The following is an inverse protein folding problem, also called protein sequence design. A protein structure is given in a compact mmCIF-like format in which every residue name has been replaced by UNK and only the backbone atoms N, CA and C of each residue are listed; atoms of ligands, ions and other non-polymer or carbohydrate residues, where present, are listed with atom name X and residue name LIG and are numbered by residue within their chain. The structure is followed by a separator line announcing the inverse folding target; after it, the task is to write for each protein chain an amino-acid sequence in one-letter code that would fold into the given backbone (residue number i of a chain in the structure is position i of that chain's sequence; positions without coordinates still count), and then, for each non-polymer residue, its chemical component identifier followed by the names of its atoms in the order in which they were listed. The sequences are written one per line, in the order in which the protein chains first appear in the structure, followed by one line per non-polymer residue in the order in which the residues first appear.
data_IF_595802793570
#
_entry.id   IF_595802793570
#
_cell.length_a   1.000
_cell.length_b   1.000
_cell.length_c   1.000
_cell.angle_alpha   90.00
_cell.angle_beta   90.00
_cell.angle_gamma   90.00
#
_symmetry.space_group_name_H-M   'P 1'
#
loop_
_entity.id
_entity.type
_entity.pdbx_description
1 polymer ?
#
# COMPACT_ATOMS: atom_id res chain seq x y z
N UNK A 1 3.03 1.92 -2.53
CA UNK A 1 3.31 0.96 -1.53
C UNK A 1 4.15 1.22 -0.79
N UNK A 2 4.11 2.32 0.19
CA UNK A 2 5.61 3.26 0.75
C UNK A 2 6.07 2.75 1.65
N UNK A 3 6.70 1.13 1.54
CA UNK A 3 7.06 0.25 2.78
C UNK A 3 9.23 0.66 2.46
N UNK A 4 9.83 1.47 3.01
CA UNK A 4 11.78 1.14 2.60
C UNK A 4 12.18 -0.09 3.65
N UNK A 5 11.53 -0.53 4.61
CA UNK A 5 11.84 -1.75 5.45
C UNK A 5 11.04 -3.19 5.01
N UNK A 6 10.62 -3.42 4.66
CA UNK A 6 9.61 -4.83 4.94
C UNK A 6 9.49 -5.77 5.73
N UNK A 7 8.93 -5.55 7.12
CA UNK A 7 9.56 -6.05 8.13
C UNK A 7 8.90 -7.89 8.27
N UNK A 8 8.65 -8.55 7.05
CA UNK A 8 7.95 -10.01 7.02
C UNK A 8 8.92 -10.36 6.30
N UNK A 9 10.07 -9.58 5.20
CA UNK A 9 11.13 -10.15 4.25
C UNK A 9 11.95 -11.08 5.37
N UNK A 10 12.24 -11.15 6.42
CA UNK A 10 12.91 -12.06 7.44
C UNK A 10 12.29 -13.49 7.28
N UNK A 11 11.09 -13.17 7.25
CA UNK A 11 9.93 -14.61 7.85
C UNK A 11 10.67 -15.14 6.03
N UNK A 12 10.45 -14.75 4.89
CA UNK A 12 10.56 -14.91 4.09
C UNK A 12 12.26 -15.90 3.34
N UNK A 13 13.03 -14.87 3.98
CA UNK A 13 14.04 -15.36 4.56
C UNK A 13 14.31 -16.53 4.75
N UNK A 14 14.17 -16.30 6.05
CA UNK A 14 13.76 -17.97 7.33
C UNK A 14 13.26 -19.18 6.23
N UNK A 15 12.04 -19.07 5.43
CA UNK A 15 11.56 -20.04 4.49
C UNK A 15 13.12 -20.53 3.80
N UNK A 16 13.64 -20.23 2.92
CA UNK A 16 14.85 -20.13 2.09
C UNK A 16 16.08 -20.59 2.72
N UNK A 17 15.55 -20.30 3.92
CA UNK A 17 17.64 -20.48 4.46
C UNK A 17 18.40 -21.36 4.07
N UNK A 18 19.63 -21.53 3.67
CA UNK A 18 20.27 -22.68 3.65
C UNK A 18 20.72 -23.59 5.10
N UNK A 19 21.04 -22.55 5.82
CA UNK A 19 21.01 -23.14 7.48
C UNK A 19 19.83 -22.68 8.58
N UNK A 20 18.84 -23.43 8.47
CA UNK A 20 17.95 -23.56 9.58
C UNK A 20 18.57 -22.63 10.50
N UNK A 21 19.47 -22.86 11.32
CA UNK A 21 20.04 -22.74 12.56
C UNK A 21 20.89 -21.30 12.84
N UNK A 22 21.12 -20.40 11.36
CA UNK A 22 21.87 -19.25 11.18
C UNK A 22 20.92 -17.99 11.14
N UNK A 23 20.70 -17.11 11.27
CA UNK A 23 20.62 -16.07 10.47
C UNK A 23 19.53 -15.72 9.73
N UNK A 24 18.45 -15.29 9.73
CA UNK A 24 17.65 -15.07 8.62
C UNK A 24 17.84 -13.62 7.46
N UNK A 25 19.63 -14.26 7.27
CA UNK A 25 19.70 -12.38 6.26
C UNK A 25 20.12 -13.02 4.95
N UNK A 26 19.93 -12.00 3.98
CA UNK A 26 20.03 -11.93 2.52
C UNK A 26 21.31 -13.12 2.46
N UNK A 27 22.37 -12.98 2.97
CA UNK A 27 23.71 -13.86 2.87
C UNK A 27 23.26 -15.56 3.20
N UNK A 28 22.43 -16.28 3.74
CA UNK A 28 21.78 -17.27 4.20
C UNK A 28 20.39 -17.95 2.95
N UNK A 29 20.63 -17.11 2.21
CA UNK A 29 18.77 -17.05 1.26
C UNK A 29 19.23 -17.92 0.18
N UNK A 30 19.00 -19.04 -0.06
CA UNK A 30 19.23 -19.95 -1.39
C UNK A 30 17.99 -19.98 -2.36
N UNK A 31 18.84 -18.39 -2.97
CA UNK A 31 17.91 -17.20 -4.12
C UNK A 31 17.53 -17.86 -5.47
N UNK A 32 18.18 -19.25 -5.49
CA UNK A 32 17.88 -20.09 -6.87
C UNK A 32 16.12 -20.57 -6.62
N UNK A 33 16.13 -21.10 -5.22
CA UNK A 33 14.94 -21.60 -4.53
C UNK A 33 13.96 -20.39 -4.66
N UNK A 34 14.28 -19.28 -3.89
CA UNK A 34 13.02 -18.08 -3.79
C UNK A 34 13.00 -17.64 -4.96
N UNK A 35 13.78 -17.77 -5.65
CA UNK A 35 13.54 -16.72 -7.63
C UNK A 35 12.68 -17.86 -8.21
N UNK A 36 12.42 -18.94 -8.09
CA UNK A 36 11.84 -20.23 -8.51
C UNK A 36 10.01 -19.77 -8.07
N UNK A 37 9.82 -19.79 -6.90
CA UNK A 37 8.86 -19.55 -6.05
C UNK A 37 8.44 -18.39 -6.32
N UNK A 38 8.74 -17.47 -6.43
CA UNK A 38 8.51 -16.23 -6.26
C UNK A 38 9.35 -14.96 -7.04
N UNK A 39 8.03 -14.23 -7.84
CA UNK A 39 8.19 -13.15 -9.37
C UNK A 39 7.87 -11.63 -8.50
N UNK A 40 9.16 -10.83 -9.07
CA UNK A 40 8.38 -9.52 -8.33
C UNK A 40 8.65 -8.29 -9.32
N UNK A 41 7.77 -7.31 -9.34
CA UNK A 41 8.09 -6.30 -10.65
C UNK A 41 8.00 -5.03 -9.41
N UNK A 42 8.35 -3.69 -9.97
CA UNK A 42 7.83 -2.19 -9.84
C UNK A 42 7.18 -1.60 -10.53
N UNK A 43 6.36 -0.99 -9.90
CA UNK A 43 5.34 -0.32 -10.88
C UNK A 43 5.32 1.51 -10.27
N UNK A 44 5.89 1.90 -11.34
CA UNK A 44 5.61 3.62 -11.28
C UNK A 44 3.90 4.03 -10.97
N UNK A 45 3.56 5.37 -10.73
CA UNK A 45 2.95 5.36 -10.76
C UNK A 45 1.71 6.16 -11.75
N UNK A 46 2.62 6.56 -12.52
CA UNK A 46 2.23 6.69 -13.57
C UNK A 46 1.23 5.58 -14.20
N UNK A 47 2.25 4.14 -14.56
CA UNK A 47 1.32 3.40 -15.05
C UNK A 47 0.40 2.90 -13.89
N UNK A 48 0.71 2.95 -13.20
CA UNK A 48 -0.43 2.83 -11.91
C UNK A 48 -1.89 3.66 -12.52
N UNK A 49 -1.92 4.83 -12.71
CA UNK A 49 -2.28 5.67 -13.54
C UNK A 49 -3.64 5.51 -14.69
N UNK A 50 -2.53 4.72 -15.72
CA UNK A 50 -2.85 4.38 -16.74
C UNK A 50 -3.68 3.02 -16.56
N UNK A 51 -2.80 1.95 -15.70
CA UNK A 51 -3.39 1.28 -15.40
C UNK A 51 -5.32 0.50 -14.81
N UNK A 52 -5.52 2.04 -14.05
CA UNK A 52 -6.89 1.86 -13.56
C UNK A 52 -7.87 2.67 -14.92
N UNK A 53 -7.47 3.65 -15.42
CA UNK A 53 -7.93 4.12 -16.89
C UNK A 53 -8.34 2.92 -17.59
N UNK A 54 -6.87 2.06 -18.41
CA UNK A 54 -7.43 1.22 -19.08
C UNK A 54 -8.26 -0.10 -18.80
N UNK A 55 -8.22 -0.39 -17.37
CA UNK A 55 -8.90 -1.46 -16.76
C UNK A 55 -10.61 -1.00 -16.61
N UNK A 56 -10.87 0.35 -16.17
CA UNK A 56 -12.23 0.83 -16.04
C UNK A 56 -12.53 0.96 -18.06
N UNK A 57 -12.15 1.68 -18.95
CA UNK A 57 -12.46 1.49 -20.40
C UNK A 57 -12.54 0.16 -20.89
N UNK A 58 -12.09 -1.09 -20.30
CA UNK A 58 -12.21 -2.74 -21.00
C UNK A 58 -13.31 -2.92 -20.26
N UNK A 59 -13.21 -3.15 -18.90
CA UNK A 59 -13.89 -4.18 -18.07
C UNK A 59 -14.88 -3.44 -16.99
N UNK A 60 -15.12 -2.17 -16.89
CA UNK A 60 -15.99 -1.05 -16.38
C UNK A 60 -16.00 -1.63 -15.06
N UNK A 61 -14.09 -1.75 -14.64
CA UNK A 61 -14.07 -2.08 -13.49
C UNK A 61 -13.17 -1.22 -12.52
N UNK A 62 -13.67 -0.55 -11.68
CA UNK A 62 -12.36 0.58 -11.19
C UNK A 62 -11.61 0.38 -9.56
N UNK A 63 -10.43 -0.26 -10.15
CA UNK A 63 -9.37 -0.63 -9.28
C UNK A 63 -9.11 0.37 -8.12
N UNK A 64 -8.95 0.28 -7.48
CA UNK A 64 -7.95 1.23 -6.23
C UNK A 64 -6.32 0.77 -7.02
N UNK A 65 -5.45 2.04 -6.64
CA UNK A 65 -3.29 2.14 -6.67
C UNK A 65 -3.38 0.72 -6.88
N UNK A 66 -3.49 0.16 -5.36
CA UNK A 66 -2.64 -0.99 -5.15
C UNK A 66 -3.17 -2.36 -5.77
N UNK A 67 -4.61 -2.62 -6.15
CA UNK A 67 -4.97 -3.25 -7.31
C UNK A 67 -4.51 -3.14 -8.54
N UNK A 68 -4.32 -2.26 -9.02
CA UNK A 68 -3.65 -1.49 -10.40
C UNK A 68 -2.32 -2.10 -10.34
N UNK A 69 -1.38 -2.42 -9.28
CA UNK A 69 -0.02 -2.31 -9.36
C UNK A 69 0.04 -3.84 -9.82
N UNK A 70 -0.73 -4.38 -8.52
CA UNK A 70 -0.85 -6.51 -8.70
C UNK A 70 -1.35 -6.62 -10.55
N UNK A 71 -2.10 -5.56 -10.41
CA UNK A 71 -2.80 -5.99 -12.38
C UNK A 71 -1.76 -5.68 -13.07
N UNK A 72 -0.68 -4.63 -13.20
CA UNK A 72 0.10 -4.46 -14.04
C UNK A 72 1.34 -5.56 -14.17
N UNK A 73 1.61 -6.08 -12.28
CA UNK A 73 2.13 -7.00 -12.56
C UNK A 73 2.15 -8.69 -13.07
N UNK A 74 0.79 -8.58 -12.97
CA UNK A 74 0.50 -9.92 -13.53
C UNK A 74 1.14 -9.82 -14.81
N UNK A 75 0.58 -8.98 -15.91
CA UNK A 75 0.30 -8.68 -17.23
C UNK A 75 1.96 -8.46 -17.57
N UNK A 76 2.88 -8.15 -16.72
CA UNK A 76 4.38 -8.15 -17.40
C UNK A 76 4.90 -9.46 -16.70
N UNK A 77 4.08 -10.64 -15.99
CA UNK A 77 4.56 -11.60 -15.25
C UNK A 77 3.97 -12.40 -16.86
N UNK A 78 3.21 -12.33 -17.13
CA UNK A 78 2.83 -12.82 -18.67
C UNK A 78 3.50 -13.37 -19.63
N UNK A 79 4.31 -11.66 -19.73
CA UNK A 79 4.85 -11.63 -20.84
C UNK A 79 6.17 -12.42 -20.78
N UNK A 80 6.65 -12.89 -19.80
CA UNK A 80 7.88 -13.96 -19.09
C UNK A 80 7.37 -15.32 -19.58
N UNK A 81 8.89 -16.25 -20.17
CA UNK A 81 8.76 -17.68 -20.89
C UNK A 81 7.89 -18.25 -19.76
N UNK A 82 7.94 -18.18 -18.43
CA UNK A 82 7.06 -18.70 -17.71
C UNK A 82 5.36 -18.81 -17.95
N UNK A 83 5.26 -17.19 -17.68
CA UNK A 83 3.96 -16.41 -17.81
C UNK A 83 3.20 -17.06 -19.04
N UNK A 84 4.36 -16.86 -20.11
CA UNK A 84 3.52 -16.91 -21.58
C UNK A 84 3.12 -19.23 -21.47
N UNK A 85 3.77 -19.77 -20.83
CA UNK A 85 3.50 -20.98 -20.61
C UNK A 85 2.72 -21.65 -19.47
N UNK A 86 2.24 -20.79 -18.82
CA UNK A 86 1.08 -20.88 -17.59
C UNK A 86 -0.63 -20.48 -18.23
N UNK A 87 -1.26 -21.90 -18.17
CA UNK A 87 -2.61 -22.10 -18.40
C UNK A 87 -3.30 -22.00 -17.12
N UNK A 88 -2.87 -21.84 -16.01
CA UNK A 88 -4.11 -21.40 -14.42
C UNK A 88 -4.77 -20.25 -14.74
N UNK A 89 -5.44 -20.28 -13.57
CA UNK A 89 -6.38 -19.33 -13.35
C UNK A 89 -5.19 -18.10 -12.73
N UNK A 90 -5.36 -16.76 -12.86
CA UNK A 90 -4.84 -16.21 -11.91
C UNK A 90 -5.34 -15.40 -10.93
N UNK A 91 -5.01 -14.96 -9.97
CA UNK A 91 -6.06 -14.67 -8.55
C UNK A 91 -5.29 -13.32 -8.30
N UNK A 92 -5.96 -11.89 -8.49
CA UNK A 92 -5.23 -10.71 -7.99
C UNK A 92 -6.38 -10.19 -6.74
N UNK A 93 -5.43 -10.20 -5.76
CA UNK A 93 -5.96 -9.77 -4.30
C UNK A 93 -5.97 -8.09 -4.18
N UNK A 94 -7.32 -8.17 -4.33
CA UNK A 94 -7.87 -6.85 -4.58
C UNK A 94 -8.02 -6.14 -3.22
N UNK A 95 -6.77 -5.62 -2.45
CA UNK A 95 -6.36 -5.04 -1.22
C UNK A 95 -7.22 -3.87 -0.44
N UNK A 96 -7.53 -3.02 -1.44
CA UNK A 96 -8.46 -1.99 -0.93
C UNK A 96 -9.93 -1.51 -1.93
N UNK A 97 -10.85 -0.71 -1.20
CA UNK A 97 -11.98 -0.40 -1.65
C UNK A 97 -11.32 0.98 -2.36
N UNK A 98 -11.71 1.73 -3.84
CA UNK A 98 -11.10 2.68 -4.25
C UNK A 98 -11.49 3.76 -3.49
N UNK A 99 -12.89 4.12 -3.25
CA UNK A 99 -13.10 4.95 -2.26
C UNK A 99 -12.27 5.82 -1.16
N UNK A 100 -11.42 4.44 -0.79
CA UNK A 100 -10.71 4.70 0.34
C UNK A 100 -9.12 6.22 -0.28
N UNK A 101 -8.59 6.18 -1.56
CA UNK A 101 -8.05 6.98 -2.86
C UNK A 101 -8.77 7.68 -3.38
N UNK A 102 -9.68 8.35 -3.11
CA UNK A 102 -10.26 9.14 -4.10
C UNK A 102 -9.72 10.18 -4.94
N UNK A 103 -9.04 11.45 -4.18
CA UNK A 103 -7.75 12.00 -5.17
C UNK A 103 -7.05 11.10 -6.10
N UNK A 104 -6.71 10.24 -6.08
CA UNK A 104 -6.06 9.07 -7.01
C UNK A 104 -7.21 8.70 -8.22
N UNK A 105 -7.88 8.32 -7.83
CA UNK A 105 -9.55 7.47 -8.68
C UNK A 105 -9.67 9.09 -9.56
N UNK A 106 -10.19 10.42 -8.58
CA UNK A 106 -10.37 11.39 -9.51
C UNK A 106 -9.40 11.81 -10.76
N UNK A 107 -8.42 11.51 -10.19
CA UNK A 107 -6.72 11.85 -11.12
C UNK A 107 -7.00 11.04 -12.72
N UNK A 108 -7.39 9.20 -12.29
CA UNK A 108 -6.82 8.30 -13.32
C UNK A 108 -8.42 8.51 -13.81
N UNK A 109 -9.89 8.59 -13.57
CA UNK A 109 -11.07 8.90 -14.47
C UNK A 109 -12.04 9.83 -13.66
N UNK A 110 -11.39 10.93 -14.15
CA UNK A 110 -11.84 12.45 -13.84
C UNK A 110 -13.21 12.81 -14.47
N UNK A 111 -13.80 12.05 -15.10
CA UNK A 111 -15.47 11.99 -15.28
C UNK A 111 -16.29 10.82 -14.89
N UNK A 112 -15.55 9.93 -14.07
CA UNK A 112 -16.48 8.59 -13.53
C UNK A 112 -16.67 9.26 -11.46
N UNK A 113 -17.78 9.88 -11.50
CA UNK A 113 -17.78 9.92 -9.47
C UNK A 113 -17.85 8.68 -9.24
N UNK A 114 -17.26 8.23 -8.52
CA UNK A 114 -17.03 6.78 -7.72
C UNK A 114 -18.39 7.03 -6.66
N UNK A 115 -19.14 6.52 -7.02
CA UNK A 115 -20.09 6.17 -5.53
C UNK A 115 -19.10 5.94 -3.73
N UNK A 116 -19.24 6.49 -3.14
CA UNK A 116 -18.85 6.41 -1.75
C UNK A 116 -19.49 5.58 -0.83
N UNK A 117 -19.21 4.11 -0.31
CA UNK A 117 -20.13 3.41 0.67
C UNK A 117 -20.41 4.14 1.77
N UNK A 118 -21.70 3.90 2.34
CA UNK A 118 -22.38 4.58 3.37
C UNK A 118 -21.85 4.89 4.55
N UNK A 119 -21.17 3.40 5.08
CA UNK A 119 -19.77 3.39 6.23
C UNK A 119 -19.13 4.21 6.05
N UNK A 120 -18.34 4.37 5.28
CA UNK A 120 -17.56 5.04 4.72
C UNK A 120 -17.51 6.77 4.95
N UNK A 121 -18.73 7.24 4.47
CA UNK A 121 -18.76 8.50 3.64
C UNK A 121 -19.34 9.09 5.75
N UNK A 122 -20.14 7.99 6.33
CA UNK A 122 -20.39 8.37 7.86
C UNK A 122 -19.01 8.57 8.55
N UNK A 123 -18.31 8.53 8.10
CA UNK A 123 -16.47 8.14 9.02
C UNK A 123 -15.91 9.83 8.84
N UNK A 124 -15.54 9.64 6.85
CA UNK A 124 -15.17 10.77 6.17
C UNK A 124 -15.77 11.96 7.02
N UNK A 125 -16.82 12.52 7.24
CA UNK A 125 -16.98 13.47 7.66
C UNK A 125 -16.81 13.82 9.24
N UNK A 126 -16.65 12.81 9.88
CA UNK A 126 -16.49 13.79 11.41
C UNK A 126 -15.13 13.71 11.48
N UNK A 127 -15.25 15.33 12.30
CA UNK A 127 -14.02 15.78 12.56
C UNK A 127 -12.50 14.47 13.41
N UNK A 128 -11.66 14.84 12.43
CA UNK A 128 -10.42 14.48 13.01
C UNK A 128 -9.63 14.62 14.36
N UNK A 129 -9.24 13.75 14.88
CA UNK A 129 -8.60 13.48 16.14
C UNK A 129 -7.59 13.38 16.09
N UNK A 130 -6.32 14.25 15.87
CA UNK A 130 -5.07 12.99 15.71
C UNK A 130 -4.26 14.74 16.17
N UNK A 131 -3.38 14.01 16.88
CA UNK A 131 -2.24 14.93 17.64
C UNK A 131 -1.00 14.89 16.78
N UNK A 132 0.02 15.81 16.18
CA UNK A 132 1.34 15.74 15.68
C UNK A 132 2.69 15.68 17.15
N UNK A 133 3.03 14.60 16.71
CA UNK A 133 3.91 14.50 17.20
C UNK A 133 5.48 14.51 16.43
N UNK A 134 6.85 14.74 17.14
CA UNK A 134 7.98 14.74 16.39
C UNK A 134 8.25 12.91 16.68
N UNK A 135 8.68 12.58 15.48
CA UNK A 135 9.24 11.08 15.61
C UNK A 135 10.42 10.20 16.54
N UNK A 136 9.99 10.62 17.60
CA UNK A 136 10.80 10.62 18.77
C UNK A 136 10.19 9.47 19.72
N UNK A 137 10.78 8.40 19.91
CA UNK A 137 10.79 7.26 20.59
C UNK A 137 10.07 7.54 22.07
N UNK A 138 11.16 8.50 22.63
CA UNK A 138 10.75 9.65 24.03
C UNK A 138 9.52 10.57 23.84
N UNK A 139 9.19 10.77 23.06
CA UNK A 139 8.04 11.50 23.17
C UNK A 139 6.75 10.95 22.42
N UNK A 140 6.54 9.83 21.83
CA UNK A 140 5.68 8.87 21.83
C UNK A 140 5.25 8.23 23.06
N UNK A 141 6.36 7.89 24.07
CA UNK A 141 6.65 6.98 25.30
C UNK A 141 5.98 7.72 25.89
N UNK A 142 6.09 9.17 26.45
CA UNK A 142 5.85 10.37 27.15
C UNK A 142 4.26 10.60 26.99
N UNK A 143 4.21 10.61 25.80
CA UNK A 143 2.31 10.39 25.00
C UNK A 143 1.67 9.49 25.67
N UNK A 144 1.72 8.20 25.63
CA UNK A 144 1.33 6.85 26.21
C UNK A 144 1.22 7.07 27.55
N UNK A 145 2.04 7.18 28.12
CA UNK A 145 2.01 7.22 29.75
C UNK A 145 1.53 7.86 30.72
N UNK A 146 0.86 9.69 29.52
CA UNK A 146 0.26 10.09 30.77
C UNK A 146 -0.99 10.36 30.71
N UNK A 147 -1.57 10.46 32.01
CA UNK A 147 -2.53 10.89 31.77
C UNK A 147 -3.82 11.77 31.01
N UNK A 148 -4.58 11.11 30.98
CA UNK A 148 -5.75 11.51 29.79
C UNK A 148 -5.64 13.29 29.73
N UNK A 149 -5.75 13.79 30.84
CA UNK A 149 -5.87 15.53 31.51
C UNK A 149 -4.79 16.04 31.11
N UNK A 150 -3.21 15.73 31.11
CA UNK A 150 -1.98 16.09 30.70
C UNK A 150 -1.77 16.06 29.30
N UNK A 151 -2.47 15.38 28.33
CA UNK A 151 -2.16 14.93 26.87
C UNK A 151 -3.02 16.32 26.37
N UNK A 152 -4.31 16.36 26.58
CA UNK A 152 -5.04 18.20 26.30
C UNK A 152 -4.00 19.39 26.31
N UNK A 153 -3.06 19.10 27.55
CA UNK A 153 -1.95 20.73 27.60
C UNK A 153 -0.67 20.73 26.61
N UNK A 154 -0.25 19.10 26.53
CA UNK A 154 1.07 19.23 25.65
C UNK A 154 0.99 18.72 24.40
N UNK A 155 -0.33 19.02 23.78
CA UNK A 155 -0.23 18.47 22.32
C UNK A 155 -0.23 19.79 21.74
N UNK A 156 0.39 20.00 20.62
CA UNK A 156 -0.19 21.14 19.96
C UNK A 156 -1.18 21.14 19.18
N UNK A 157 -1.81 22.40 18.92
CA UNK A 157 -3.15 22.25 18.46
C UNK A 157 -3.43 21.12 17.51
N UNK A 158 -4.77 20.06 17.48
CA UNK A 158 -5.59 19.20 17.18
C UNK A 158 -5.30 20.19 15.52
N UNK A 159 -5.12 19.76 14.49
CA UNK A 159 -4.90 19.88 12.96
C UNK A 159 -5.93 20.32 12.43
N UNK A 160 -6.92 21.11 12.28
CA UNK A 160 -8.25 20.81 11.48
C UNK A 160 -8.35 20.93 9.97
N UNK A 161 -7.49 19.75 9.55
CA UNK A 161 -7.33 19.48 8.04
C UNK A 161 -8.68 18.85 7.86
N UNK A 162 -9.35 19.99 6.96
CA UNK A 162 -10.53 19.75 6.28
C UNK A 162 -9.77 18.95 4.76
N UNK A 163 -10.18 17.93 4.56
CA UNK A 163 -9.52 17.29 3.19
C UNK A 163 -8.87 16.06 3.23
N UNK A 164 -8.72 15.23 2.94
CA UNK A 164 -7.68 13.70 2.59
C UNK A 164 -7.05 14.35 1.01
N UNK A 165 -6.00 14.91 1.54
CA UNK A 165 -5.75 14.78 0.40
C UNK A 165 -4.04 13.97 0.79
N UNK A 166 -3.90 12.85 -0.04
CA UNK A 166 -2.58 11.90 -0.44
C UNK A 166 -1.65 13.11 -1.00
N UNK A 167 -1.41 13.52 -0.57
CA UNK A 167 0.15 14.45 -0.68
C UNK A 167 1.11 12.97 -1.39
N UNK A 168 1.22 12.74 -2.72
CA UNK A 168 2.40 12.28 -3.77
C UNK A 168 3.39 13.14 -3.18
N UNK A 169 4.42 12.67 -2.07
CA UNK A 169 5.73 13.65 -1.61
C UNK A 169 6.13 13.41 -3.17
N UNK A 170 6.94 14.03 -4.16
CA UNK A 170 7.85 14.66 -4.70
C UNK A 170 8.43 14.87 -4.09
N UNK A 171 9.77 13.56 -3.82
CA UNK A 171 10.78 13.88 -3.08
C UNK A 171 11.27 11.98 -2.64
N UNK A 172 11.50 11.55 -3.43
CA UNK A 172 12.67 10.77 -3.25
C UNK A 172 13.71 10.46 -4.21
#
# INVERSE_FOLDING_TARGET
MDVGDPSNIVRIFDFYAHDKHAPATSGNVALARLRHDLWSTSVDDETTLNTIAHVYATYRYVMDPHTAVGWTAIERWRETAEGKSFQGPMILLSTAHPAKFLDIIDVALPKHALAVPHALNAVLQKQKQAAQIRPHYATLKKILFSPPSRIKNELPNRSRAAGYSWQVRDKF
#
